data_IF_612005151410
#
_entry.id   IF_612005151410
#
_cell.length_a   1.000
_cell.length_b   1.000
_cell.length_c   1.000
_cell.angle_alpha   90.00
_cell.angle_beta   90.00
_cell.angle_gamma   90.00
#
_symmetry.space_group_name_H-M   'P 1'
#
loop_
_entity.id
_entity.type
_entity.pdbx_description
1 polymer ?
#
# COMPACT_ATOMS: atom_id res chain seq x y z
N UNK A 1 46.51 29.36 -18.42
CA UNK A 1 46.13 30.06 -19.36
C UNK A 1 45.83 29.32 -20.77
N UNK A 2 44.56 28.95 -20.83
CA UNK A 2 44.01 27.74 -21.59
C UNK A 2 44.62 27.89 -22.79
N UNK A 3 45.14 27.82 -23.91
CA UNK A 3 45.47 27.92 -25.83
C UNK A 3 44.48 27.67 -26.57
N UNK A 4 42.98 27.45 -26.20
CA UNK A 4 42.25 27.04 -26.76
C UNK A 4 41.61 28.16 -27.88
N UNK A 5 41.86 27.55 -28.94
CA UNK A 5 41.67 28.23 -30.58
C UNK A 5 42.83 28.84 -31.31
N UNK A 6 43.93 28.49 -30.91
CA UNK A 6 45.19 29.27 -31.77
C UNK A 6 45.77 28.26 -32.81
N UNK A 7 45.76 26.81 -32.38
CA UNK A 7 46.17 26.18 -33.63
C UNK A 7 45.18 25.19 -33.82
N UNK A 8 45.83 24.63 -34.92
CA UNK A 8 44.86 23.79 -36.12
C UNK A 8 44.70 22.40 -35.04
N UNK A 9 43.42 21.94 -35.30
CA UNK A 9 42.19 20.45 -35.00
C UNK A 9 43.49 19.74 -35.14
N UNK A 10 43.64 19.15 -36.45
CA UNK A 10 44.56 18.27 -37.34
C UNK A 10 45.86 18.06 -37.11
N UNK A 11 46.14 19.24 -36.70
CA UNK A 11 47.69 19.81 -36.42
C UNK A 11 47.81 20.35 -35.19
N UNK A 12 47.98 20.32 -34.06
CA UNK A 12 48.06 20.82 -32.81
C UNK A 12 48.75 21.49 -32.69
N UNK A 13 50.31 21.10 -33.08
CA UNK A 13 51.46 21.70 -32.87
C UNK A 13 51.78 23.22 -34.11
N UNK A 14 50.38 23.42 -34.82
CA UNK A 14 50.58 24.17 -36.10
C UNK A 14 49.37 25.13 -35.73
N UNK A 15 50.36 26.44 -35.59
CA UNK A 15 49.08 27.64 -35.68
C UNK A 15 48.19 27.69 -36.89
N UNK A 16 46.44 28.36 -36.71
CA UNK A 16 45.87 28.83 -37.69
C UNK A 16 46.24 29.88 -38.14
N UNK A 17 46.76 30.16 -39.82
CA UNK A 17 47.17 31.15 -40.33
C UNK A 17 45.93 31.62 -41.61
N UNK A 18 45.53 30.27 -41.84
CA UNK A 18 44.41 30.52 -43.26
C UNK A 18 42.85 30.35 -42.86
N UNK A 19 42.70 30.76 -43.80
CA UNK A 19 40.79 30.26 -43.66
C UNK A 19 40.20 30.22 -45.10
N UNK A 20 39.53 28.52 -45.46
CA UNK A 20 39.15 28.32 -46.44
C UNK A 20 37.23 28.65 -47.04
N UNK A 21 37.14 29.44 -48.15
CA UNK A 21 36.21 30.40 -48.09
C UNK A 21 35.26 29.05 -48.61
N UNK A 22 35.83 28.12 -49.32
CA UNK A 22 34.87 27.45 -49.91
C UNK A 22 34.26 26.46 -48.77
N UNK A 23 35.04 26.47 -47.90
CA UNK A 23 34.61 24.95 -46.62
C UNK A 23 33.91 25.79 -45.33
N UNK A 24 34.43 26.79 -45.47
CA UNK A 24 33.75 27.58 -44.11
C UNK A 24 34.62 27.51 -42.76
N UNK A 25 35.85 26.99 -42.96
CA UNK A 25 36.79 26.56 -42.33
C UNK A 25 38.27 27.09 -41.81
N UNK A 26 38.40 27.13 -40.86
CA UNK A 26 40.01 27.56 -40.52
C UNK A 26 41.13 26.64 -39.90
N UNK A 27 42.10 26.98 -41.10
CA UNK A 27 43.50 25.85 -41.29
C UNK A 27 44.30 26.26 -41.13
N UNK A 28 45.58 25.34 -40.90
CA UNK A 28 46.84 25.90 -40.78
C UNK A 28 47.74 25.31 -41.98
N UNK A 29 49.12 25.78 -42.31
CA UNK A 29 49.77 25.51 -43.83
C UNK A 29 49.28 23.99 -44.20
N UNK A 30 50.16 23.30 -43.23
CA UNK A 30 49.64 21.64 -43.81
C UNK A 30 48.45 21.37 -44.19
N UNK A 31 47.60 21.66 -43.42
CA UNK A 31 45.89 21.86 -44.21
C UNK A 31 45.86 22.31 -45.70
N UNK A 32 45.98 23.31 -45.70
CA UNK A 32 46.40 24.01 -47.15
C UNK A 32 46.68 23.80 -47.90
N UNK A 33 48.17 22.86 -47.70
CA UNK A 33 48.71 21.94 -48.82
C UNK A 33 48.27 20.57 -48.62
N UNK A 34 47.74 19.99 -47.99
CA UNK A 34 47.10 18.66 -48.22
C UNK A 34 45.75 18.79 -48.71
N UNK A 35 44.67 18.80 -47.36
CA UNK A 35 43.28 18.73 -47.50
C UNK A 35 42.76 19.80 -48.18
N UNK A 36 43.01 21.23 -48.84
CA UNK A 36 42.45 22.03 -49.34
C UNK A 36 43.49 22.57 -50.37
N UNK A 37 44.24 21.57 -50.83
CA UNK A 37 44.98 22.15 -51.91
C UNK A 37 44.94 22.46 -53.59
N UNK A 38 43.82 21.99 -53.73
CA UNK A 38 42.32 22.25 -54.61
C UNK A 38 41.49 23.81 -54.18
N UNK A 39 41.98 23.68 -53.55
CA UNK A 39 40.76 24.88 -52.94
C UNK A 39 40.72 26.22 -53.69
N UNK A 40 40.25 27.03 -54.35
CA UNK A 40 40.50 28.14 -55.29
C UNK A 40 40.49 29.19 -54.06
N UNK A 41 39.90 29.72 -53.39
CA UNK A 41 39.55 30.23 -52.30
C UNK A 41 39.94 30.04 -50.70
N UNK A 42 42.07 29.96 -50.49
CA UNK A 42 41.87 30.05 -49.03
C UNK A 42 42.90 31.30 -49.11
N UNK A 43 42.66 31.96 -48.26
CA UNK A 43 43.32 33.23 -47.62
C UNK A 43 43.93 33.16 -46.76
N UNK A 44 44.78 33.86 -46.65
CA UNK A 44 45.26 34.64 -45.17
C UNK A 44 44.40 34.82 -43.58
N UNK A 45 44.50 34.43 -42.85
CA UNK A 45 43.40 34.81 -42.08
C UNK A 45 43.20 36.92 -41.09
N UNK A 46 44.57 37.07 -41.31
CA UNK A 46 44.58 38.46 -41.67
C UNK A 46 43.34 39.36 -42.39
N UNK A 47 43.11 38.71 -43.44
CA UNK A 47 42.73 38.73 -44.62
C UNK A 47 40.94 38.76 -44.65
N UNK A 48 41.23 37.27 -44.09
CA UNK A 48 39.74 37.19 -43.73
C UNK A 48 38.83 37.85 -42.65
N UNK A 49 39.95 38.01 -41.50
CA UNK A 49 39.21 39.03 -40.21
C UNK A 49 39.58 39.76 -40.55
N UNK A 50 39.41 40.46 -41.42
CA UNK A 50 39.27 42.38 -42.10
C UNK A 50 38.18 42.78 -41.78
N UNK A 51 37.69 43.53 -41.26
CA UNK A 51 36.38 44.35 -41.06
C UNK A 51 34.93 43.09 -40.11
N UNK A 52 35.66 42.26 -39.62
CA UNK A 52 34.71 41.56 -38.81
C UNK A 52 34.00 42.17 -37.88
N UNK A 53 34.54 43.35 -37.72
CA UNK A 53 33.91 44.18 -35.88
C UNK A 53 32.59 44.56 -36.74
N UNK A 54 32.34 44.82 -37.88
CA UNK A 54 31.41 45.24 -38.54
C UNK A 54 30.88 44.47 -39.46
N UNK A 55 30.91 43.16 -39.31
CA UNK A 55 29.97 42.16 -40.62
C UNK A 55 28.78 42.03 -39.74
N UNK A 56 27.92 41.44 -40.66
CA UNK A 56 26.44 40.95 -40.44
C UNK A 56 26.54 39.64 -39.62
N UNK A 57 27.78 38.86 -39.93
CA UNK A 57 27.96 37.53 -38.71
C UNK A 57 27.81 37.65 -37.31
N UNK A 58 28.75 39.14 -37.04
CA UNK A 58 28.91 39.53 -35.27
C UNK A 58 27.61 40.06 -34.91
N UNK A 59 26.80 40.75 -35.63
CA UNK A 59 25.57 40.97 -35.07
C UNK A 59 24.46 39.76 -35.36
N UNK A 60 24.37 38.87 -36.05
CA UNK A 60 23.74 37.65 -36.17
C UNK A 60 23.84 37.06 -34.49
N UNK A 61 25.43 36.86 -34.72
CA UNK A 61 25.67 35.90 -33.36
C UNK A 61 24.97 36.60 -31.82
N UNK A 62 25.94 37.75 -32.31
CA UNK A 62 25.23 38.52 -31.00
C UNK A 62 23.76 38.85 -30.44
N UNK A 63 22.72 39.00 -31.80
CA UNK A 63 21.55 38.88 -31.41
C UNK A 63 20.92 37.02 -30.94
N UNK A 64 21.91 36.55 -31.67
CA UNK A 64 21.49 34.92 -31.27
C UNK A 64 21.64 35.15 -29.90
N UNK A 65 22.52 34.77 -29.48
CA UNK A 65 23.17 34.63 -27.91
C UNK A 65 22.12 35.60 -26.96
N UNK A 66 21.72 36.74 -27.34
CA UNK A 66 20.80 37.64 -26.49
C UNK A 66 19.73 36.82 -26.38
N UNK A 67 19.10 36.41 -27.90
CA UNK A 67 17.67 35.72 -28.00
C UNK A 67 18.18 33.90 -27.07
N UNK A 68 18.87 33.38 -26.81
CA UNK A 68 19.06 32.46 -26.19
C UNK A 68 18.87 32.81 -25.08
N UNK A 69 19.57 33.55 -24.13
CA UNK A 69 19.83 34.11 -22.84
C UNK A 69 18.60 34.19 -22.46
N UNK A 70 17.81 35.27 -22.97
CA UNK A 70 16.28 35.43 -22.81
C UNK A 70 15.25 34.33 -22.93
N UNK A 71 15.30 33.00 -23.27
CA UNK A 71 14.83 31.98 -23.69
C UNK A 71 15.15 31.19 -22.69
N UNK A 72 16.22 31.25 -21.74
CA UNK A 72 16.90 30.06 -20.65
C UNK A 72 16.74 30.89 -19.53
N UNK A 73 16.25 32.34 -19.35
CA UNK A 73 15.97 32.91 -18.61
C UNK A 73 14.51 33.02 -18.15
N UNK A 74 13.70 32.94 -19.51
CA UNK A 74 11.98 32.31 -19.12
C UNK A 74 11.94 30.93 -18.75
N UNK A 75 12.73 29.91 -19.35
CA UNK A 75 12.64 28.51 -18.89
C UNK A 75 13.03 28.49 -17.55
N UNK A 76 14.05 29.30 -16.77
CA UNK A 76 14.22 29.36 -15.33
C UNK A 76 13.24 29.70 -14.80
N UNK A 77 12.69 30.43 -14.63
CA UNK A 77 11.75 31.48 -14.24
C UNK A 77 10.31 30.06 -14.15
N UNK A 78 9.92 29.99 -15.27
CA UNK A 78 9.22 28.50 -15.32
C UNK A 78 9.43 27.71 -14.59
N UNK A 79 10.87 27.13 -14.57
CA UNK A 79 10.83 25.98 -13.89
C UNK A 79 10.47 26.40 -12.23
N UNK A 80 11.46 27.16 -11.66
CA UNK A 80 11.18 28.24 -10.43
C UNK A 80 9.67 28.17 -10.20
N UNK A 81 8.60 28.99 -10.90
CA UNK A 81 7.13 28.67 -10.66
C UNK A 81 6.96 26.87 -10.46
N UNK A 82 7.01 26.12 -11.19
CA UNK A 82 7.13 24.87 -11.45
C UNK A 82 7.31 24.55 -9.84
N UNK A 83 8.52 24.65 -9.24
CA UNK A 83 8.70 24.10 -8.29
C UNK A 83 7.81 24.53 -7.09
N UNK A 84 7.79 25.85 -6.87
CA UNK A 84 6.69 26.38 -5.84
C UNK A 84 5.52 25.45 -6.26
N UNK A 85 4.42 25.77 -7.14
CA UNK A 85 3.41 25.18 -7.37
C UNK A 85 3.14 23.61 -7.07
N UNK A 86 4.63 22.93 -7.11
CA UNK A 86 4.27 21.10 -6.68
C UNK A 86 4.57 21.72 -5.14
N UNK A 87 5.54 22.61 -4.90
CA UNK A 87 5.42 22.57 -3.30
C UNK A 87 4.39 22.69 -2.75
N UNK A 88 3.56 23.67 -3.49
CA UNK A 88 2.20 23.97 -2.39
C UNK A 88 1.01 23.05 -2.65
N UNK A 89 0.92 21.91 -4.21
CA UNK A 89 0.47 21.23 -4.04
C UNK A 89 0.26 19.77 -2.89
N UNK A 90 1.76 19.99 -2.61
CA UNK A 90 2.00 19.08 -1.59
C UNK A 90 1.75 18.85 -0.01
N UNK A 91 2.18 20.55 -0.21
CA UNK A 91 1.16 21.11 1.29
C UNK A 91 0.01 20.48 1.91
N UNK A 92 -1.00 20.71 0.52
CA UNK A 92 -2.45 21.06 0.31
C UNK A 92 -2.50 19.51 0.18
N UNK A 93 -2.16 18.28 -0.15
CA UNK A 93 -2.28 16.86 0.14
C UNK A 93 -2.44 16.52 0.93
N UNK A 94 -0.95 16.81 1.77
CA UNK A 94 -0.46 16.43 3.42
C UNK A 94 -1.70 17.12 4.48
N UNK A 95 -2.32 18.75 4.01
CA UNK A 95 -3.26 19.29 4.66
C UNK A 95 -5.05 18.23 4.95
N UNK A 96 -4.84 18.05 3.41
CA UNK A 96 -6.13 16.98 3.58
C UNK A 96 -5.80 15.78 3.91
N UNK A 97 -4.91 15.06 4.06
CA UNK A 97 -4.28 13.68 4.81
C UNK A 97 -4.73 13.74 6.17
N UNK A 98 -4.31 14.92 6.58
CA UNK A 98 -4.35 15.36 8.45
C UNK A 98 -5.81 15.61 8.69
N UNK A 99 -6.80 16.43 7.63
CA UNK A 99 -8.24 16.81 7.87
C UNK A 99 -9.19 15.16 7.56
N UNK A 100 -8.71 14.49 6.68
CA UNK A 100 -9.20 13.28 6.66
C UNK A 100 -9.01 12.24 7.42
N UNK A 101 -7.42 12.42 7.92
CA UNK A 101 -7.65 11.64 9.35
C UNK A 101 -7.95 12.11 10.46
N UNK A 102 -8.15 12.98 10.68
CA UNK A 102 -9.11 13.58 12.24
C UNK A 102 -10.85 13.75 11.64
N UNK A 103 -11.16 13.15 10.40
CA UNK A 103 -12.38 13.39 10.51
C UNK A 103 -13.05 11.83 10.17
N UNK A 104 -12.16 10.78 10.28
CA UNK A 104 -12.90 9.12 11.12
C UNK A 104 -12.11 9.52 12.23
N UNK A 105 -13.39 10.14 13.36
CA UNK A 105 -13.16 10.20 14.89
C UNK A 105 -12.79 8.66 15.18
N UNK A 106 -11.95 8.80 15.71
CA UNK A 106 -11.87 7.68 16.76
C UNK A 106 -13.17 6.92 17.39
N UNK A 107 -13.71 8.38 17.96
CA UNK A 107 -15.09 7.99 18.60
C UNK A 107 -15.98 6.84 17.68
N UNK A 108 -15.79 7.02 16.63
CA UNK A 108 -16.97 6.43 15.59
C UNK A 108 -16.24 4.41 15.46
N UNK A 109 -15.28 4.44 15.41
CA UNK A 109 -14.28 3.89 15.49
C UNK A 109 -14.18 2.45 16.51
N UNK A 110 -14.37 3.54 17.95
CA UNK A 110 -14.79 2.97 19.03
C UNK A 110 -16.02 2.80 19.32
N UNK A 111 -17.30 3.33 18.87
CA UNK A 111 -18.39 3.38 18.71
C UNK A 111 -18.87 1.86 18.34
N UNK A 112 -18.28 1.82 17.10
CA UNK A 112 -18.49 0.33 16.36
C UNK A 112 -17.85 -0.40 17.32
N UNK A 113 -16.70 -0.59 17.57
CA UNK A 113 -16.25 -1.52 18.33
C UNK A 113 -17.09 -1.96 19.87
N UNK A 114 -17.23 -1.02 20.64
CA UNK A 114 -18.60 -1.16 21.39
C UNK A 114 -19.69 -1.98 21.08
N UNK A 115 -20.15 -1.72 20.23
CA UNK A 115 -21.00 -2.39 19.28
C UNK A 115 -20.91 -3.75 19.52
N UNK A 116 -19.80 -3.64 18.53
CA UNK A 116 -19.85 -5.19 18.25
C UNK A 116 -19.11 -6.10 19.37
N UNK A 117 -18.80 -5.33 20.96
CA UNK A 117 -18.46 -6.36 21.97
C UNK A 117 -19.47 -6.37 22.58
N UNK A 118 -20.65 -5.54 22.70
CA UNK A 118 -21.79 -5.46 23.37
C UNK A 118 -22.98 -6.70 22.90
N UNK A 119 -22.49 -6.62 21.50
CA UNK A 119 -23.43 -7.80 20.56
C UNK A 119 -22.76 -9.20 20.74
N UNK A 120 -21.47 -9.47 21.06
CA UNK A 120 -20.65 -10.40 21.10
C UNK A 120 -21.11 -11.10 22.51
N UNK A 121 -20.84 -10.09 23.70
CA UNK A 121 -20.84 -10.58 24.76
C UNK A 121 -22.44 -10.75 25.26
N UNK A 122 -23.22 -9.91 25.03
CA UNK A 122 -24.78 -10.82 25.03
C UNK A 122 -25.36 -11.81 24.20
N UNK A 123 -24.67 -12.59 23.34
CA UNK A 123 -24.55 -13.51 22.56
C UNK A 123 -23.91 -14.99 23.57
N UNK A 124 -22.70 -14.54 23.48
CA UNK A 124 -21.67 -15.14 24.83
C UNK A 124 -22.71 -15.50 25.87
N UNK A 125 -23.33 -14.19 27.12
CA UNK A 125 -24.11 -14.90 27.93
C UNK A 125 -25.11 -15.42 27.73
N UNK A 126 -25.49 -15.28 26.35
CA UNK A 126 -26.99 -16.12 26.34
C UNK A 126 -26.81 -17.96 25.94
N UNK A 127 -25.57 -17.99 24.97
CA UNK A 127 -25.41 -19.31 25.29
C UNK A 127 -24.81 -19.59 26.06
N UNK A 128 -24.41 -19.38 27.17
CA UNK A 128 -23.31 -19.61 28.56
C UNK A 128 -24.78 -20.21 29.54
N UNK A 129 -25.47 -19.13 29.49
CA UNK A 129 -26.91 -19.45 30.47
C UNK A 129 -27.74 -20.77 29.72
N UNK A 130 -27.30 -21.57 28.36
CA UNK A 130 -28.33 -22.27 27.80
C UNK A 130 -27.09 -23.57 28.01
N UNK A 131 -25.94 -23.43 28.05
CA UNK A 131 -24.96 -24.44 28.60
C UNK A 131 -25.07 -24.82 29.51
N UNK A 132 -24.81 -23.74 30.97
CA UNK A 132 -24.83 -23.92 32.30
C UNK A 132 -25.98 -24.99 32.44
N UNK A 133 -27.46 -24.62 31.59
CA UNK A 133 -28.64 -24.98 32.45
C UNK A 133 -28.77 -26.82 31.79
N UNK A 134 -28.24 -27.21 30.46
CA UNK A 134 -28.20 -28.44 30.32
C UNK A 134 -27.23 -29.32 31.35
N UNK A 135 -25.95 -28.56 31.37
CA UNK A 135 -24.94 -29.46 32.55
C UNK A 135 -25.66 -29.20 33.65
N UNK A 136 -26.44 -28.41 34.20
CA UNK A 136 -27.15 -29.07 35.45
C UNK A 136 -27.39 -29.99 34.91
N UNK A 137 -28.91 -30.39 34.24
CA UNK A 137 -29.67 -31.39 34.45
C UNK A 137 -28.95 -32.94 33.81
N UNK A 138 -27.87 -32.32 33.19
CA UNK A 138 -26.96 -33.61 33.08
C UNK A 138 -26.18 -34.29 34.58
N UNK A 139 -25.78 -33.52 35.19
CA UNK A 139 -25.53 -33.47 36.51
C UNK A 139 -26.51 -33.96 37.77
N UNK A 140 -27.21 -33.78 37.48
CA UNK A 140 -28.67 -34.37 38.12
C UNK A 140 -29.30 -35.86 38.14
N UNK A 141 -28.80 -35.97 36.33
CA UNK A 141 -29.18 -37.59 36.10
C UNK A 141 -27.79 -38.17 36.25
N UNK A 142 -26.86 -38.04 35.93
CA UNK A 142 -25.38 -38.82 36.62
C UNK A 142 -25.26 -38.71 37.96
N UNK A 143 -25.67 -37.76 38.74
CA UNK A 143 -26.15 -38.38 40.61
C UNK A 143 -27.21 -39.55 40.68
N UNK A 144 -28.11 -39.19 39.80
CA UNK A 144 -28.94 -40.80 40.31
C UNK A 144 -28.66 -41.92 39.87
N UNK A 145 -27.90 -41.76 38.55
CA UNK A 145 -27.45 -42.90 38.22
C UNK A 145 -26.43 -43.48 39.23
N UNK A 146 -25.76 -43.26 39.98
CA UNK A 146 -24.52 -43.32 40.57
C UNK A 146 -25.49 -43.75 42.17
N UNK A 147 -26.31 -42.67 42.60
CA UNK A 147 -27.00 -43.00 42.85
C UNK A 147 -27.97 -44.93 43.04
N UNK A 148 -28.32 -45.49 42.17
CA UNK A 148 -28.90 -46.24 41.67
C UNK A 148 -28.23 -47.41 41.57
N UNK A 149 -26.38 -47.25 41.25
CA UNK A 149 -25.67 -48.57 40.66
C UNK A 149 -25.07 -48.57 42.59
N UNK A 150 -25.21 -47.57 43.50
CA UNK A 150 -24.74 -47.91 44.67
C UNK A 150 -25.59 -48.68 45.08
N UNK A 151 -26.57 -48.50 45.73
CA UNK A 151 -28.00 -49.08 45.66
C UNK A 151 -27.91 -50.61 45.38
N UNK A 152 -27.45 -51.34 43.96
CA UNK A 152 -27.47 -52.09 43.53
C UNK A 152 -26.44 -52.68 44.38
N UNK A 153 -25.15 -52.44 44.24
CA UNK A 153 -23.80 -52.93 45.06
C UNK A 153 -24.06 -53.32 46.35
N UNK A 154 -25.14 -52.56 47.32
CA UNK A 154 -25.08 -52.68 48.69
C UNK A 154 -25.80 -53.81 49.05
N UNK A 155 -27.04 -53.75 47.67
CA UNK A 155 -28.03 -54.94 48.02
C UNK A 155 -27.49 -56.44 47.51
N UNK A 156 -26.45 -56.12 46.73
CA UNK A 156 -25.87 -57.35 45.95
C UNK A 156 -25.13 -57.95 47.29
N UNK A 157 -24.04 -56.83 48.38
CA UNK A 157 -22.90 -57.68 49.27
C UNK A 157 -24.25 -58.34 50.37
N UNK A 158 -24.86 -57.43 50.76
CA UNK A 158 -25.49 -57.41 52.16
C UNK A 158 -26.60 -57.72 52.05
N UNK A 159 -27.53 -57.78 50.98
CA UNK A 159 -28.80 -58.07 51.06
C UNK A 159 -29.47 -59.11 51.05
N UNK A 160 -31.23 -59.43 50.89
CA UNK A 160 -32.26 -60.35 50.57
C UNK A 160 -32.44 -60.61 49.48
N UNK A 161 -32.25 -61.94 48.94
CA UNK A 161 -32.44 -62.11 47.58
C UNK A 161 -33.60 -61.38 46.86
N UNK A 162 -34.35 -61.35 47.14
CA UNK A 162 -36.08 -60.96 47.09
C UNK A 162 -36.17 -59.33 46.83
N UNK A 163 -35.20 -58.45 47.82
CA UNK A 163 -35.03 -57.08 47.82
C UNK A 163 -34.04 -56.99 46.79
N UNK A 164 -33.31 -57.29 46.14
CA UNK A 164 -32.13 -57.48 45.11
C UNK A 164 -33.27 -57.41 43.78
N UNK A 165 -33.77 -58.28 43.86
CA UNK A 165 -34.89 -58.67 42.76
C UNK A 165 -36.08 -58.13 42.59
N UNK A 166 -36.63 -57.70 43.91
CA UNK A 166 -37.66 -56.21 43.27
C UNK A 166 -36.83 -55.11 42.78
N UNK A 167 -35.55 -54.51 43.85
CA UNK A 167 -34.45 -53.63 43.19
C UNK A 167 -34.60 -53.61 41.75
N UNK A 168 -33.55 -54.84 41.06
CA UNK A 168 -33.53 -54.89 39.98
C UNK A 168 -34.21 -54.93 38.63
N UNK A 169 -35.48 -55.12 38.98
CA UNK A 169 -36.48 -54.98 38.08
C UNK A 169 -37.36 -53.54 37.91
N UNK A 170 -36.93 -52.83 39.28
CA UNK A 170 -37.54 -51.73 39.37
C UNK A 170 -36.23 -50.79 38.45
N UNK A 171 -34.80 -51.03 38.54
CA UNK A 171 -33.53 -50.05 37.68
C UNK A 171 -34.10 -50.63 36.90
N UNK A 172 -34.31 -51.79 36.02
CA UNK A 172 -34.36 -51.89 34.74
C UNK A 172 -35.61 -50.79 33.53
N UNK A 173 -36.75 -50.59 33.97
CA UNK A 173 -37.95 -49.44 34.10
C UNK A 173 -37.02 -48.17 34.04
N UNK A 174 -36.15 -48.25 35.25
CA UNK A 174 -35.69 -46.84 35.29
C UNK A 174 -34.37 -46.58 34.55
N UNK A 175 -33.55 -47.79 33.88
CA UNK A 175 -32.65 -47.49 32.88
C UNK A 175 -33.44 -46.94 31.51
N UNK A 176 -33.88 -47.13 31.16
CA UNK A 176 -34.95 -47.11 29.79
C UNK A 176 -35.87 -45.78 29.61
N UNK A 177 -36.09 -44.86 31.05
CA UNK A 177 -36.34 -43.88 31.19
C UNK A 177 -35.31 -43.36 31.06
N UNK A 178 -33.86 -43.26 31.55
CA UNK A 178 -32.58 -42.39 31.76
C UNK A 178 -32.43 -42.75 30.05
N UNK A 179 -32.24 -43.73 29.41
CA UNK A 179 -31.63 -43.75 27.77
C UNK A 179 -32.27 -42.70 27.33
N UNK A 180 -33.78 -42.58 27.79
CA UNK A 180 -35.19 -41.96 26.56
C UNK A 180 -34.69 -40.33 26.71
N UNK A 181 -34.28 -40.04 28.15
CA UNK A 181 -33.93 -38.85 28.24
C UNK A 181 -32.37 -38.25 28.10
N UNK A 182 -31.47 -39.10 28.04
CA UNK A 182 -30.41 -38.86 27.21
C UNK A 182 -30.60 -38.45 25.68
N UNK A 183 -30.99 -39.36 25.15
CA UNK A 183 -31.26 -39.28 23.62
C UNK A 183 -31.96 -37.54 23.34
N UNK A 184 -32.73 -37.52 23.84
CA UNK A 184 -33.37 -36.12 24.16
C UNK A 184 -32.70 -35.18 24.37
N UNK A 185 -31.84 -35.00 25.43
CA UNK A 185 -30.80 -34.30 25.58
C UNK A 185 -29.89 -34.31 24.13
N UNK A 186 -29.04 -35.24 23.52
CA UNK A 186 -28.24 -35.26 22.58
C UNK A 186 -28.84 -34.36 21.35
N UNK A 187 -29.98 -34.74 21.13
CA UNK A 187 -30.89 -34.50 20.02
C UNK A 187 -31.11 -33.09 19.79
N UNK A 188 -30.99 -32.44 21.35
CA UNK A 188 -30.97 -30.50 21.32
C UNK A 188 -29.75 -30.06 21.51
N UNK A 189 -28.67 -30.46 21.60
CA UNK A 189 -27.19 -30.26 21.56
C UNK A 189 -27.09 -29.60 20.08
N UNK A 190 -27.27 -28.64 20.28
CA UNK A 190 -26.97 -27.54 18.49
C UNK A 190 -25.31 -27.26 18.54
N UNK A 191 -24.33 -27.63 17.18
CA UNK A 191 -23.68 -27.34 17.37
C UNK A 191 -23.07 -25.69 17.06
N UNK A 192 -22.47 -24.98 17.87
CA UNK A 192 -22.91 -23.49 17.69
C UNK A 192 -21.67 -23.32 17.12
N UNK A 193 -22.37 -22.88 15.61
CA UNK A 193 -21.18 -22.12 14.33
C UNK A 193 -21.38 -20.50 14.90
N UNK A 194 -20.40 -19.57 15.49
CA UNK A 194 -20.81 -17.90 15.40
C UNK A 194 -20.14 -18.04 13.42
N UNK A 195 -20.99 -18.08 13.28
CA UNK A 195 -20.59 -17.16 11.57
C UNK A 195 -21.20 -15.65 11.25
N UNK A 196 -19.92 -14.72 11.57
CA UNK A 196 -20.16 -13.52 11.38
C UNK A 196 -21.21 -12.96 10.06
N UNK A 197 -21.67 -12.78 9.68
CA UNK A 197 -22.36 -11.86 8.60
C UNK A 197 -21.97 -10.69 8.92
N UNK A 198 -21.49 -10.44 7.43
CA UNK A 198 -20.81 -8.95 7.07
C UNK A 198 -22.02 -7.91 6.93
N UNK A 199 -22.15 -6.91 7.59
CA UNK A 199 -23.24 -6.56 7.51
C UNK A 199 -22.85 -5.50 6.08
N UNK A 200 -23.29 -5.59 5.25
CA UNK A 200 -23.45 -5.01 3.89
C UNK A 200 -24.84 -3.82 4.24
N UNK A 201 -24.07 -2.66 4.68
CA UNK A 201 -24.98 -1.42 5.03
C UNK A 201 -24.02 -0.26 4.86
N UNK A 202 -23.00 -0.41 3.99
CA UNK A 202 -22.12 0.81 3.89
C UNK A 202 -21.85 1.48 2.28
N UNK A 203 -23.02 1.12 1.60
CA UNK A 203 -23.29 1.82 0.09
C UNK A 203 -24.82 2.52 -0.58
N UNK A 204 -25.25 3.46 0.53
CA UNK A 204 -26.06 4.48 -0.02
C UNK A 204 -25.84 5.34 1.03
N UNK A 205 -25.38 6.63 0.40
CA UNK A 205 -25.77 8.09 0.91
C UNK A 205 -24.21 9.34 0.10
N UNK A 206 -23.72 9.07 -0.94
CA UNK A 206 -23.66 10.46 -1.05
C UNK A 206 -23.48 10.27 -2.64
N UNK A 207 -24.90 10.72 -3.11
CA UNK A 207 -25.27 11.34 -4.67
C UNK A 207 -26.54 12.16 -4.06
N UNK A 208 -26.21 13.48 -3.98
CA UNK A 208 -27.71 14.46 -3.66
C UNK A 208 -27.17 15.92 -2.89
N UNK A 209 -26.17 16.52 -3.42
CA UNK A 209 -26.14 17.76 -3.88
C UNK A 209 -25.27 18.56 -4.54
#
# INVERSE_FOLDING_TARGET
MSTDGKNCNDHPEMPIDFCCIHHDVLCCGICVSSNHKTCQNVMSLELASKDVKRSALLTDIRQEIIHLTKVLEQLNNNREANIDSLTKQKADILQRLCTIKAQIPAEQIDDLENEMITELTSLQMKHESVINEERKEISKLSTRLKESENSICFLEENGLDMLLFVTLHQQAINIQRFEDKIRDMISNIQEINVTLEKSQNMSQNHLGK
#
